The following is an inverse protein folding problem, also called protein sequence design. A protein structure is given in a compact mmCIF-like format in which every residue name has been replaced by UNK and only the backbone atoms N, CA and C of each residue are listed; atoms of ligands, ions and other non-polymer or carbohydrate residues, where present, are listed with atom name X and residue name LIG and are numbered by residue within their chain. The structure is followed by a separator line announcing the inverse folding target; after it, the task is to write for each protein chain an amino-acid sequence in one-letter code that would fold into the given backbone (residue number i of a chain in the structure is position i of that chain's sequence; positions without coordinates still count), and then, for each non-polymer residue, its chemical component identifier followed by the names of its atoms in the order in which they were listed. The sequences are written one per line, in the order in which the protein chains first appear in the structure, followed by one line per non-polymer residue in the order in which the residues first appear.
data_IF_892823846078
#
_entry.id   IF_892823846078
#
_cell.length_a   1.000
_cell.length_b   1.000
_cell.length_c   1.000
_cell.angle_alpha   90.00
_cell.angle_beta   90.00
_cell.angle_gamma   90.00
#
_symmetry.space_group_name_H-M   'P 1'
#
loop_
_entity.id
_entity.type
_entity.pdbx_description
1 polymer ?
#
# COMPACT_ATOMS: atom_id res chain seq x y z
N UNK A 1 8.85 13.94 -11.30
CA UNK A 1 8.45 12.50 -11.26
C UNK A 1 9.31 12.13 -10.18
N UNK A 2 9.87 11.69 -10.94
CA UNK A 2 10.76 10.49 -10.38
C UNK A 2 11.59 10.00 -8.50
N UNK A 3 10.97 11.30 -7.89
CA UNK A 3 11.26 10.85 -6.46
C UNK A 3 9.83 11.10 -5.63
N UNK A 4 8.72 11.60 -5.98
CA UNK A 4 7.32 11.59 -5.16
C UNK A 4 6.63 10.74 -5.52
N UNK A 5 6.65 10.07 -7.18
CA UNK A 5 5.53 8.38 -7.61
C UNK A 5 6.50 7.42 -7.22
N UNK A 6 7.86 7.42 -8.16
CA UNK A 6 8.59 5.91 -8.13
C UNK A 6 9.21 5.57 -7.22
N UNK A 7 9.97 6.68 -6.09
CA UNK A 7 10.81 6.22 -5.09
C UNK A 7 9.82 5.87 -3.33
N UNK A 8 8.53 6.84 -3.57
CA UNK A 8 7.62 6.74 -2.37
C UNK A 8 6.58 5.87 -2.74
N UNK A 9 6.29 5.34 -3.78
CA UNK A 9 5.45 3.98 -3.65
C UNK A 9 6.07 2.58 -4.55
N UNK A 10 6.51 3.08 -5.49
CA UNK A 10 7.30 1.51 -6.41
C UNK A 10 8.31 1.65 -5.88
N UNK A 11 9.70 2.07 -5.30
CA UNK A 11 10.59 1.27 -5.07
C UNK A 11 10.46 0.70 -3.66
N UNK A 12 9.84 1.63 -2.77
CA UNK A 12 9.60 1.47 -1.53
C UNK A 12 8.50 0.17 -1.52
N UNK A 13 7.65 0.11 -2.19
CA UNK A 13 6.39 -1.30 -1.70
C UNK A 13 7.83 -2.85 -2.14
N UNK A 14 8.57 -2.21 -3.43
CA UNK A 14 8.98 -3.75 -3.85
C UNK A 14 9.75 -4.57 -2.67
N UNK A 15 10.63 -4.29 -1.57
CA UNK A 15 10.55 -4.59 -0.36
C UNK A 15 9.69 -5.32 0.23
N UNK A 16 8.49 -5.04 0.35
CA UNK A 16 7.46 -5.47 1.03
C UNK A 16 7.07 -6.88 0.47
N UNK A 17 6.96 -6.45 -0.94
CA UNK A 17 6.19 -7.26 -1.79
C UNK A 17 7.09 -9.19 -1.46
N UNK A 18 8.81 -8.41 -1.60
CA UNK A 18 9.70 -9.78 -1.60
C UNK A 18 9.92 -10.44 -0.18
N UNK A 19 9.95 -9.42 0.89
CA UNK A 19 9.72 -10.09 2.06
C UNK A 19 8.00 -10.77 2.53
N UNK A 20 6.97 -10.51 2.50
CA UNK A 20 5.86 -11.31 2.45
C UNK A 20 5.95 -12.34 1.66
N UNK A 21 6.34 -12.59 0.18
CA UNK A 21 6.56 -13.90 0.04
C UNK A 21 7.86 -15.07 0.26
N UNK A 22 8.71 -14.24 0.95
CA UNK A 22 9.86 -14.71 1.69
C UNK A 22 9.57 -15.75 3.03
N UNK A 23 8.83 -14.89 4.16
CA UNK A 23 8.95 -14.87 5.07
C UNK A 23 7.59 -15.46 5.59
N UNK A 24 6.45 -15.13 5.03
CA UNK A 24 5.29 -15.79 5.15
C UNK A 24 4.50 -16.75 4.59
N UNK A 25 3.94 -18.14 4.74
CA UNK A 25 3.51 -18.68 4.56
C UNK A 25 1.99 -18.42 3.72
N UNK A 26 1.15 -18.57 2.45
CA UNK A 26 0.06 -18.54 1.84
C UNK A 26 -1.13 -18.88 2.63
N UNK A 27 -0.42 -19.81 3.75
CA UNK A 27 -2.19 -19.70 5.20
C UNK A 27 -2.01 -18.95 5.69
N UNK A 28 -0.62 -18.29 5.85
CA UNK A 28 -0.66 -17.15 6.87
C UNK A 28 -1.36 -15.54 7.00
N UNK A 29 -2.22 -15.28 8.06
CA UNK A 29 -3.34 -14.38 8.03
C UNK A 29 -2.81 -13.39 7.17
N UNK A 30 -2.08 -12.64 7.67
CA UNK A 30 -1.16 -11.03 7.02
C UNK A 30 -0.47 -11.43 5.52
N UNK A 31 -0.56 -12.84 5.05
CA UNK A 31 -0.16 -12.76 3.70
C UNK A 31 -1.46 -12.37 3.20
N UNK A 32 -2.41 -13.16 3.59
CA UNK A 32 -3.86 -13.20 2.67
C UNK A 32 -4.37 -11.83 2.63
N UNK A 33 -3.83 -11.10 3.85
CA UNK A 33 -4.29 -9.33 3.73
C UNK A 33 -3.50 -8.86 2.58
N UNK A 34 -2.30 -9.00 2.88
CA UNK A 34 -1.17 -7.99 2.09
C UNK A 34 -1.28 -8.86 0.85
N UNK A 35 -1.52 -9.76 0.11
CA UNK A 35 -1.32 -10.58 -0.85
C UNK A 35 -2.20 -9.34 -2.03
N UNK A 36 -3.49 -8.86 -2.00
CA UNK A 36 -4.29 -8.46 -2.89
C UNK A 36 -3.80 -6.79 -3.28
N UNK A 37 -2.72 -6.81 -1.95
CA UNK A 37 -2.35 -5.19 -2.35
C UNK A 37 -1.07 -4.46 -2.49
N UNK A 38 -0.57 -5.78 -3.01
CA UNK A 38 1.07 -5.92 -3.42
C UNK A 38 1.25 -6.83 -4.42
N UNK A 39 -0.02 -7.15 -5.39
CA UNK A 39 -0.02 -8.06 -6.55
C UNK A 39 -0.19 -6.91 -7.74
N UNK A 40 0.74 -7.16 -9.06
CA UNK A 40 1.18 -6.82 -9.82
C UNK A 40 2.32 -5.31 -9.88
N UNK A 41 2.82 -5.07 -8.38
CA UNK A 41 3.64 -4.10 -7.91
C UNK A 41 5.19 -4.30 -8.67
N UNK A 42 5.63 -5.70 -8.33
CA UNK A 42 7.20 -6.35 -9.37
C UNK A 42 6.83 -6.50 -10.74
N UNK A 43 5.77 -6.72 -11.31
CA UNK A 43 5.68 -6.14 -13.03
C UNK A 43 6.18 -4.83 -13.34
N UNK A 44 5.58 -3.97 -12.65
CA UNK A 44 5.45 -1.89 -13.16
C UNK A 44 6.85 -1.75 -12.65
N UNK A 45 7.38 -2.38 -11.65
CA UNK A 45 9.07 -1.56 -11.51
C UNK A 45 9.48 -2.10 -12.59
N UNK A 46 9.96 -3.42 -12.52
CA UNK A 46 10.89 -4.05 -14.35
C UNK A 46 10.84 -3.57 -15.48
N UNK A 47 10.11 -2.32 -15.42
CA UNK A 47 10.16 -1.71 -16.59
C UNK A 47 10.40 -0.21 -16.57
N UNK A 48 10.85 0.15 -15.57
CA UNK A 48 11.23 1.59 -15.36
C UNK A 48 12.14 2.28 -14.87
N UNK A 49 12.92 1.88 -15.15
CA UNK A 49 14.45 2.24 -14.63
C UNK A 49 15.73 2.11 -15.40
N UNK A 50 16.83 2.97 -15.30
CA UNK A 50 17.55 3.10 -16.36
C UNK A 50 18.34 4.26 -15.68
N UNK A 51 19.58 4.31 -15.11
CA UNK A 51 20.90 4.76 -14.39
C UNK A 51 20.84 6.24 -15.34
N UNK A 52 20.72 7.42 -14.81
CA UNK A 52 21.17 8.77 -15.06
C UNK A 52 22.14 9.35 -14.31
N UNK A 53 23.61 9.79 -14.76
CA UNK A 53 24.16 10.01 -13.32
C UNK A 53 24.41 11.67 -13.41
N UNK A 54 23.73 12.42 -13.76
CA UNK A 54 23.63 13.91 -13.63
C UNK A 54 22.47 14.87 -13.29
N UNK A 55 21.56 14.11 -12.35
CA UNK A 55 20.43 14.89 -11.71
C UNK A 55 20.68 15.92 -10.41
N UNK A 56 20.88 17.04 -10.44
CA UNK A 56 21.03 17.84 -8.83
C UNK A 56 19.99 17.86 -8.23
N UNK A 57 19.38 16.83 -7.86
CA UNK A 57 18.24 16.78 -6.10
C UNK A 57 16.86 17.99 -5.71
N UNK A 58 16.08 17.92 -5.49
CA UNK A 58 15.45 18.58 -4.23
C UNK A 58 13.53 19.55 -4.82
N UNK A 59 12.75 18.51 -4.14
CA UNK A 59 11.45 18.96 -4.11
C UNK A 59 11.00 19.34 -3.39
N UNK A 60 9.81 20.56 -3.53
CA UNK A 60 9.07 21.00 -2.29
C UNK A 60 7.37 20.99 -2.50
N UNK A 61 6.40 20.81 -1.86
CA UNK A 61 5.33 21.45 -1.83
C UNK A 61 4.44 22.25 -0.48
N UNK A 62 3.71 22.93 -0.90
CA UNK A 62 2.80 23.87 0.73
C UNK A 62 1.97 24.14 0.32
N UNK A 63 0.36 24.11 -0.09
CA UNK A 63 -1.00 24.11 0.20
C UNK A 63 -1.79 23.53 1.05
N UNK A 64 -2.72 24.75 0.84
CA UNK A 64 -3.67 24.79 2.60
C UNK A 64 -5.21 24.52 2.24
N UNK A 65 -6.07 23.84 1.13
CA UNK A 65 -7.34 23.86 0.31
C UNK A 65 -7.33 22.46 0.11
N UNK A 66 -6.82 21.47 0.34
CA UNK A 66 -6.53 19.74 0.20
C UNK A 66 -7.90 19.05 0.02
N UNK A 67 -8.95 18.76 -1.09
CA UNK A 67 -9.35 17.75 -1.00
C UNK A 67 -8.94 16.21 -1.12
N UNK A 68 -7.61 16.15 -1.31
CA UNK A 68 -7.35 14.92 -0.82
C UNK A 68 -6.79 14.72 0.27
N UNK A 69 -6.95 15.54 1.17
CA UNK A 69 -6.52 15.01 2.39
C UNK A 69 -8.15 14.63 3.42
N UNK A 70 -9.14 15.23 2.99
CA UNK A 70 -10.25 15.08 3.24
C UNK A 70 -10.69 13.92 2.86
N UNK A 71 -10.77 13.14 2.12
CA UNK A 71 -10.96 12.13 1.10
C UNK A 71 -9.99 10.95 1.43
N UNK A 72 -8.67 11.40 1.64
CA UNK A 72 -7.66 10.50 2.22
C UNK A 72 -7.74 10.36 3.60
N UNK A 73 -8.11 11.13 4.80
CA UNK A 73 -8.72 10.64 5.91
C UNK A 73 -9.79 9.57 6.03
N UNK A 74 -10.68 10.16 5.18
CA UNK A 74 -12.09 9.09 4.78
C UNK A 74 -11.42 7.61 4.88
N UNK A 75 -10.70 7.75 3.58
CA UNK A 75 -10.27 5.83 3.48
C UNK A 75 -9.28 5.50 4.51
N UNK A 76 -8.61 6.32 5.61
CA UNK A 76 -7.68 6.30 6.13
C UNK A 76 -8.68 5.33 7.42
N UNK A 77 -9.33 6.54 7.77
CA UNK A 77 -10.11 5.77 8.78
C UNK A 77 -10.55 4.40 8.53
N UNK A 78 -11.52 4.22 7.07
CA UNK A 78 -12.22 3.11 7.19
C UNK A 78 -11.32 1.89 7.04
N UNK A 79 -9.90 2.21 6.47
CA UNK A 79 -9.03 0.59 6.59
C UNK A 79 -8.89 0.35 7.49
N UNK A 80 -8.23 1.36 8.51
CA UNK A 80 -7.70 1.33 9.64
C UNK A 80 -8.64 0.85 10.55
N UNK A 81 -9.90 0.80 10.28
CA UNK A 81 -11.08 0.22 11.19
C UNK A 81 -11.40 -1.53 10.79
N UNK A 82 -11.00 -1.72 9.38
CA UNK A 82 -10.46 -2.92 8.53
C UNK A 82 -9.89 -3.83 8.98
N UNK A 83 -8.17 -3.43 9.08
CA UNK A 83 -7.32 -3.62 10.29
C UNK A 83 -7.37 -4.27 11.04
N UNK A 84 -8.24 -2.96 12.05
CA UNK A 84 -8.42 -3.20 13.51
C UNK A 84 -9.27 -4.55 13.46
N UNK A 85 -10.48 -4.85 13.10
CA UNK A 85 -11.28 -5.69 12.96
C UNK A 85 -10.23 -7.21 12.66
N UNK A 86 -9.68 -6.79 11.54
CA UNK A 86 -8.66 -8.04 11.08
C UNK A 86 -7.68 -8.56 11.92
N UNK A 87 -6.88 -8.03 12.29
CA UNK A 87 -6.09 -8.01 13.33
C UNK A 87 -6.34 -8.24 14.60
N UNK A 88 -6.99 -7.98 14.85
CA UNK A 88 -8.11 -8.26 16.20
C UNK A 88 -8.14 -9.42 16.56
N UNK A 89 -9.08 -10.19 15.35
CA UNK A 89 -9.42 -11.51 14.78
C UNK A 89 -8.25 -12.88 15.31
N UNK A 90 -6.73 -12.25 14.64
CA UNK A 90 -6.32 -13.38 14.23
C UNK A 90 -5.10 -13.04 15.79
N UNK A 91 -4.86 -12.06 16.62
CA UNK A 91 -3.65 -11.47 16.92
C UNK A 91 -4.76 -10.90 18.12
N UNK A 92 -5.40 -11.29 19.63
CA UNK A 92 -6.47 -10.39 20.09
C UNK A 92 -5.67 -10.14 21.38
N UNK A 93 -4.23 -10.94 21.81
CA UNK A 93 -3.60 -9.83 22.49
C UNK A 93 -1.89 -10.02 22.24
N UNK A 94 -1.20 -9.24 23.25
CA UNK A 94 0.63 -8.86 22.53
C UNK A 94 1.37 -10.63 22.28
N UNK A 95 0.91 -11.57 23.29
CA UNK A 95 1.82 -12.42 22.99
C UNK A 95 1.67 -13.44 21.95
N UNK A 96 0.52 -13.31 21.27
CA UNK A 96 0.66 -14.01 20.28
C UNK A 96 1.30 -13.76 18.93
N UNK A 97 1.30 -11.91 18.54
CA UNK A 97 2.24 -11.22 17.98
C UNK A 97 4.01 -11.70 18.25
N UNK A 98 3.75 -11.78 19.64
CA UNK A 98 5.38 -12.17 19.95
C UNK A 98 5.95 -13.65 19.78
N UNK A 99 4.80 -14.26 19.84
CA UNK A 99 5.06 -15.75 19.43
C UNK A 99 5.19 -15.96 17.79
N UNK A 100 4.59 -15.12 17.08
CA UNK A 100 5.02 -15.68 15.97
C UNK A 100 5.85 -15.09 14.96
N UNK A 101 6.84 -16.22 14.49
CA UNK A 101 8.32 -15.86 13.92
C UNK A 101 8.22 -15.73 12.49
N UNK A 102 7.10 -15.72 12.09
CA UNK A 102 6.92 -15.43 10.46
C UNK A 102 7.01 -13.88 10.23
N UNK A 103 6.36 -13.16 11.10
CA UNK A 103 5.74 -12.22 11.44
C UNK A 103 6.95 -11.05 11.63
N UNK A 104 7.78 -11.69 12.63
CA UNK A 104 8.87 -10.93 13.28
C UNK A 104 9.93 -11.39 12.40
N UNK A 105 10.13 -12.48 11.38
CA UNK A 105 11.30 -12.68 10.22
C UNK A 105 10.99 -11.75 9.24
N UNK A 106 9.17 -11.23 8.73
CA UNK A 106 8.53 -10.26 7.73
C UNK A 106 9.80 -9.37 7.89
N UNK A 107 9.06 -8.77 9.49
CA UNK A 107 9.46 -7.26 9.83
C UNK A 107 11.15 -6.83 9.38
N UNK A 108 11.67 -8.02 10.59
CA UNK A 108 12.86 -7.99 10.52
C UNK A 108 14.05 -7.97 8.86
N UNK A 109 13.44 -8.91 8.21
CA UNK A 109 13.82 -9.08 6.26
C UNK A 109 13.60 -7.45 5.52
N UNK A 110 12.28 -6.65 6.03
CA UNK A 110 12.23 -5.15 5.66
C UNK A 110 12.95 -4.70 5.91
N UNK A 111 13.14 -4.43 7.08
CA UNK A 111 13.90 -3.04 8.13
C UNK A 111 15.11 -3.45 7.80
N UNK A 112 15.93 -5.12 7.43
CA UNK A 112 17.30 -4.91 7.51
C UNK A 112 18.09 -5.36 6.66
N UNK A 113 17.42 -6.12 5.27
CA UNK A 113 17.53 -6.54 4.27
C UNK A 113 16.82 -5.24 3.08
N UNK A 114 15.52 -5.20 3.36
CA UNK A 114 14.77 -3.96 2.39
C UNK A 114 14.80 -2.66 2.34
N UNK A 115 14.93 -2.33 3.55
CA UNK A 115 15.24 -0.77 3.81
C UNK A 115 16.68 -0.61 4.51
N UNK A 116 17.54 -1.67 3.95
CA UNK A 116 18.90 -1.49 5.01
C UNK A 116 19.48 -0.37 5.05
N UNK A 117 19.50 0.75 4.12
CA UNK A 117 20.02 1.61 4.14
C UNK A 117 19.60 2.88 5.57
N UNK A 118 18.16 2.41 5.97
CA UNK A 118 17.49 3.09 6.93
C UNK A 118 17.45 1.90 7.97
N UNK A 119 17.58 1.61 8.25
CA UNK A 119 17.76 0.38 9.48
C UNK A 119 17.67 0.69 10.37
N UNK A 120 18.62 1.78 10.95
CA UNK A 120 19.18 2.45 12.49
C UNK A 120 18.38 3.34 12.48
N UNK A 121 17.42 3.82 11.95
CA UNK A 121 15.85 5.22 12.32
C UNK A 121 15.69 4.92 12.89
N UNK A 122 15.15 5.64 14.17
CA UNK A 122 14.22 5.42 15.26
C UNK A 122 13.22 5.90 14.86
N UNK A 123 12.24 6.21 14.11
CA UNK A 123 10.75 5.52 13.11
C UNK A 123 10.00 4.47 13.44
N UNK A 124 11.28 3.68 13.29
CA UNK A 124 11.37 1.98 13.06
C UNK A 124 10.47 1.45 14.42
N UNK A 125 8.93 1.03 14.05
CA UNK A 125 8.08 0.30 14.89
C UNK A 125 8.71 -0.75 15.44
N UNK A 126 8.40 -1.07 16.96
CA UNK A 126 8.93 -2.21 17.38
C UNK A 126 7.53 -3.23 17.63
N UNK A 127 7.74 -4.14 17.01
CA UNK A 127 6.74 -4.82 16.68
C UNK A 127 6.58 -5.99 17.65
N UNK A 128 5.51 -5.71 19.17
CA UNK A 128 5.54 -6.44 19.86
C UNK A 128 3.84 -6.72 20.13
N UNK A 129 3.25 -5.59 19.94
CA UNK A 129 1.75 -5.52 20.44
C UNK A 129 0.44 -5.51 18.66
N UNK A 130 -0.78 -5.90 19.03
CA UNK A 130 -1.69 -6.01 18.15
C UNK A 130 -1.55 -4.60 17.40
N UNK A 131 -1.59 -3.42 18.27
CA UNK A 131 -1.30 -1.96 17.40
C UNK A 131 -0.29 -1.60 16.45
N UNK A 132 0.96 -1.99 17.25
CA UNK A 132 2.06 -1.64 16.67
C UNK A 132 2.00 -2.36 15.26
N UNK A 133 1.04 -3.77 15.12
CA UNK A 133 0.70 -4.39 13.51
C UNK A 133 0.12 -3.72 12.96
N UNK A 134 -1.40 -3.42 13.61
CA UNK A 134 -2.04 -2.68 12.57
C UNK A 134 -1.53 -1.48 12.44
N UNK A 135 -0.48 -0.81 12.63
CA UNK A 135 -0.27 0.04 12.31
C UNK A 135 1.17 0.21 11.33
N UNK A 136 1.79 -1.00 11.11
CA UNK A 136 2.87 -1.36 9.89
C UNK A 136 1.45 -1.45 8.96
N UNK A 137 0.52 -2.40 9.17
CA UNK A 137 0.27 -2.82 8.27
C UNK A 137 -0.72 -1.69 7.54
N UNK A 138 -1.16 -0.72 7.94
CA UNK A 138 -1.88 0.02 7.45
C UNK A 138 -1.03 0.97 6.75
N UNK A 139 0.58 1.17 6.77
CA UNK A 139 1.30 1.92 6.75
C UNK A 139 1.96 1.24 5.28
N UNK A 140 2.08 0.12 5.19
CA UNK A 140 2.11 -0.80 3.83
C UNK A 140 1.37 -1.02 2.91
N UNK A 141 -0.22 -0.90 3.09
CA UNK A 141 -1.31 -1.14 2.47
C UNK A 141 -1.79 0.45 1.87
N UNK A 142 -1.55 1.48 2.61
CA UNK A 142 -1.53 2.68 2.18
C UNK A 142 -1.05 3.01 1.33
N UNK A 143 0.53 2.71 1.47
CA UNK A 143 1.73 2.91 0.71
C UNK A 143 0.96 2.33 -0.82
N UNK A 144 0.99 1.11 -0.51
CA UNK A 144 0.88 0.38 -2.14
C UNK A 144 -0.47 0.59 -2.90
N UNK A 145 -1.46 1.17 -1.85
CA UNK A 145 -3.36 1.69 -2.63
C UNK A 145 -3.18 3.37 -2.50
N UNK A 146 -3.73 3.60 -1.51
CA UNK A 146 -4.22 5.11 -2.05
C UNK A 146 -3.50 5.93 -1.72
N UNK A 147 -1.49 5.81 -1.81
CA UNK A 147 -0.32 6.85 -1.64
C UNK A 147 0.28 6.39 -3.27
N UNK A 148 -0.18 5.63 -3.63
CA UNK A 148 0.25 5.21 -5.20
C UNK A 148 -1.17 6.02 -5.49
N UNK A 149 -2.17 5.64 -5.63
CA UNK A 149 -3.30 5.99 -6.67
C UNK A 149 -3.22 7.68 -6.63
N UNK A 150 -2.73 8.45 -6.00
CA UNK A 150 -3.50 9.62 -5.39
C UNK A 150 -2.20 10.23 -6.31
N UNK A 151 -0.77 9.47 -6.61
CA UNK A 151 0.12 10.18 -7.27
C UNK A 151 0.49 9.66 -8.46
N UNK A 152 -0.46 8.66 -9.05
CA UNK A 152 -0.72 8.06 -10.40
C UNK A 152 -1.18 8.62 -11.04
N UNK A 153 -3.16 8.87 -10.75
CA UNK A 153 -3.82 8.70 -11.68
C UNK A 153 -3.95 10.49 -12.12
N UNK A 154 -3.81 11.14 -11.00
CA UNK A 154 -3.39 12.76 -11.79
C UNK A 154 -2.20 13.36 -12.96
N UNK A 155 -1.61 11.89 -13.11
CA UNK A 155 -0.35 12.21 -14.18
C UNK A 155 -0.73 12.82 -15.48
N UNK A 156 -1.48 12.45 -16.01
CA UNK A 156 -2.01 12.91 -17.32
C UNK A 156 -3.29 14.01 -16.75
N UNK A 157 -3.87 14.12 -16.31
CA UNK A 157 -4.81 15.03 -15.97
C UNK A 157 -4.27 16.53 -15.72
N UNK A 158 -2.68 16.64 -14.78
CA UNK A 158 -2.39 17.87 -14.28
C UNK A 158 -0.95 18.17 -15.41
N UNK A 159 -0.59 16.94 -16.12
CA UNK A 159 0.92 16.91 -16.91
C UNK A 159 0.43 16.66 -18.14
N UNK A 160 -0.35 16.51 -18.88
CA UNK A 160 -0.77 16.35 -20.08
C UNK A 160 -1.30 17.53 -21.21
N UNK A 161 -1.14 18.83 -20.05
CA UNK A 161 -1.10 20.21 -21.33
C UNK A 161 0.44 20.52 -21.86
N UNK A 162 1.30 19.81 -21.74
CA UNK A 162 1.92 20.39 -22.79
C UNK A 162 2.40 20.13 -23.90
N UNK A 163 2.57 20.48 -25.32
CA UNK A 163 2.58 20.31 -26.54
C UNK A 163 3.80 19.48 -26.73
N UNK A 164 3.23 18.27 -27.08
CA UNK A 164 4.51 17.59 -27.73
C UNK A 164 5.62 16.85 -26.99
N UNK A 165 5.81 15.92 -26.59
CA UNK A 165 6.77 14.84 -25.88
C UNK A 165 6.44 13.37 -25.65
N UNK A 166 6.92 12.51 -25.97
CA UNK A 166 7.20 10.71 -25.48
C UNK A 166 6.53 11.01 -24.31
N UNK A 167 6.57 11.91 -23.03
CA UNK A 167 6.29 11.75 -21.75
C UNK A 167 4.80 12.10 -21.54
N UNK A 168 4.17 12.28 -22.38
CA UNK A 168 2.95 12.14 -22.69
C UNK A 168 2.17 11.13 -23.03
N UNK A 169 2.46 10.23 -23.56
CA UNK A 169 2.26 8.54 -24.07
C UNK A 169 2.50 8.05 -22.94
N UNK A 170 3.06 8.28 -22.19
CA UNK A 170 3.95 7.87 -21.10
C UNK A 170 2.92 7.93 -19.89
N UNK A 171 2.69 9.51 -19.73
CA UNK A 171 1.83 9.85 -18.47
C UNK A 171 -0.26 9.60 -18.49
N UNK A 172 -0.14 8.95 -20.11
CA UNK A 172 -1.37 8.72 -20.98
C UNK A 172 -1.98 7.06 -20.35
N UNK A 173 -0.51 6.49 -20.51
CA UNK A 173 -0.53 4.87 -20.47
C UNK A 173 -0.79 4.86 -19.15
N UNK A 174 0.27 5.51 -17.99
CA UNK A 174 0.31 5.51 -16.53
C UNK A 174 -1.09 5.70 -16.12
N UNK A 175 -2.01 6.50 -16.57
CA UNK A 175 -2.91 7.04 -15.97
C UNK A 175 -4.54 6.51 -16.51
N UNK A 176 -4.16 5.55 -17.16
CA UNK A 176 -5.63 4.04 -17.64
C UNK A 176 -5.22 3.68 -16.51
N UNK A 177 -6.64 3.17 -15.72
CA UNK A 177 -6.94 1.39 -15.34
C UNK A 177 -6.59 0.68 -15.82
N UNK A 178 -6.27 -0.59 -16.16
CA UNK A 178 -6.22 -1.25 -16.06
C UNK A 178 -7.64 -2.06 -16.22
N UNK A 179 -8.32 -2.95 -17.12
CA UNK A 179 -9.48 -3.60 -17.58
C UNK A 179 -9.61 -4.65 -16.51
N UNK A 180 -8.45 -5.21 -15.86
CA UNK A 180 -8.53 -5.87 -14.79
C UNK A 180 -7.82 -5.95 -13.35
N UNK A 181 -8.09 -4.55 -13.32
CA UNK A 181 -7.51 -3.72 -12.23
C UNK A 181 -8.42 -3.70 -11.01
N UNK A 182 -8.21 -4.64 -10.08
CA UNK A 182 -8.78 -4.86 -8.80
C UNK A 182 -8.65 -4.06 -7.95
N UNK A 183 -9.97 -3.51 -7.53
CA UNK A 183 -9.85 -2.23 -6.56
C UNK A 183 -10.41 -2.86 -5.49
N UNK A 184 -9.75 -1.74 -4.11
CA UNK A 184 -10.04 -1.79 -2.72
C UNK A 184 -10.94 -2.45 -1.70
N UNK A 185 -11.08 -3.52 -1.69
CA UNK A 185 -12.95 -4.07 -0.71
C UNK A 185 -13.81 -4.62 -1.68
N UNK A 186 -12.90 -4.56 -3.75
CA UNK A 186 -14.43 -4.99 -4.38
C UNK A 186 -14.19 -6.76 -4.26
N UNK A 187 -13.35 -7.34 -4.46
CA UNK A 187 -13.36 -8.96 -4.22
C UNK A 187 -12.69 -9.21 -2.57
N UNK A 188 -13.75 -10.60 -1.99
CA UNK A 188 -12.73 -11.15 -0.70
C UNK A 188 -11.88 -11.81 -1.44
N UNK A 189 -11.05 -12.44 -0.31
CA UNK A 189 -9.70 -12.86 -0.83
C UNK A 189 -10.90 -14.84 -0.13
N UNK A 190 -11.06 -15.95 -1.13
CA UNK A 190 -11.64 -16.71 -0.58
C UNK A 190 -11.91 -17.46 1.09
N UNK A 191 -10.45 -17.30 1.73
CA UNK A 191 -10.88 -17.72 3.01
C UNK A 191 -11.32 -16.84 4.05
N UNK A 192 -11.28 -15.92 3.39
CA UNK A 192 -12.16 -14.35 4.51
C UNK A 192 -13.82 -14.80 4.27
N UNK A 193 -14.27 -15.13 2.86
CA UNK A 193 -15.87 -15.99 2.97
C UNK A 193 -15.77 -16.91 3.64
N UNK A 194 -15.13 -17.95 4.03
CA UNK A 194 -15.23 -19.18 5.38
C UNK A 194 -15.14 -18.83 6.15
N UNK A 195 -14.55 -17.16 7.12
CA UNK A 195 -14.77 -17.03 8.16
C UNK A 195 -15.69 -15.57 8.36
N UNK A 196 -16.75 -16.33 9.20
CA UNK A 196 -18.02 -15.48 8.89
C UNK A 196 -17.44 -13.87 9.83
N UNK A 197 -16.45 -13.77 11.06
CA UNK A 197 -16.02 -12.66 11.24
C UNK A 197 -15.13 -11.85 10.51
N UNK A 198 -14.69 -12.82 9.80
CA UNK A 198 -13.44 -11.75 8.49
C UNK A 198 -14.56 -11.37 7.56
N UNK A 199 -15.55 -12.16 7.00
CA UNK A 199 -16.57 -11.83 6.11
C UNK A 199 -17.22 -10.73 6.60
N UNK A 200 -17.78 -10.83 7.15
CA UNK A 200 -18.65 -9.43 8.11
C UNK A 200 -17.68 -8.21 8.08
N UNK A 201 -16.55 -8.12 8.47
CA UNK A 201 -15.79 -7.10 8.77
C UNK A 201 -15.44 -6.88 7.31
N UNK A 202 -15.27 -7.63 6.51
CA UNK A 202 -15.04 -6.99 4.98
C UNK A 202 -15.87 -6.35 4.11
N UNK A 203 -17.09 -7.16 4.04
CA UNK A 203 -18.56 -6.49 4.18
C UNK A 203 -18.97 -4.97 4.31
N UNK A 204 -18.46 -5.03 5.51
CA UNK A 204 -18.50 -3.70 6.51
C UNK A 204 -17.87 -2.32 6.09
N UNK A 205 -16.48 -2.84 5.33
CA UNK A 205 -15.61 -2.66 4.61
C UNK A 205 -16.01 -2.12 3.24
N UNK A 206 -16.07 -2.97 2.45
CA UNK A 206 -16.90 -2.81 1.10
C UNK A 206 -18.51 -1.73 1.16
N UNK A 207 -19.12 -1.78 1.91
CA UNK A 207 -20.23 -1.23 2.08
C UNK A 207 -20.07 0.28 2.55
N UNK A 208 -18.81 0.70 3.15
CA UNK A 208 -18.63 2.07 3.45
C UNK A 208 -17.67 2.65 2.46
N UNK A 209 -17.07 1.60 1.44
CA UNK A 209 -16.17 2.18 0.55
C UNK A 209 -17.29 3.03 -0.61
N UNK A 210 -18.15 2.13 -0.78
CA UNK A 210 -19.71 2.38 -1.49
C UNK A 210 -20.28 3.07 -1.34
N UNK A 211 -20.64 3.59 -0.41
CA UNK A 211 -21.37 5.01 0.80
C UNK A 211 -20.69 6.24 0.27
N UNK A 212 -19.06 6.20 0.72
CA UNK A 212 -18.79 7.12 0.34
C UNK A 212 -18.25 7.70 -1.39
N UNK A 213 -19.23 7.12 -2.20
CA UNK A 213 -18.42 7.14 -3.60
C UNK A 213 -17.02 7.01 -3.76
N UNK A 214 -15.90 6.36 -2.83
CA UNK A 214 -14.89 6.71 -2.99
C UNK A 214 -14.31 5.12 -3.59
N UNK A 215 -15.39 4.42 -4.58
CA UNK A 215 -14.76 3.33 -5.28
C UNK A 215 -14.35 3.88 -6.66
N UNK A 216 -15.05 4.94 -6.65
CA UNK A 216 -14.85 5.86 -8.41
C UNK A 216 -13.29 6.51 -8.27
N UNK A 217 -12.73 7.18 -7.20
CA UNK A 217 -11.66 8.47 -7.15
C UNK A 217 -10.62 8.04 -6.73
N UNK A 218 -10.51 6.42 -7.11
CA UNK A 218 -9.08 5.98 -7.13
C UNK A 218 -8.99 4.91 -8.32
#
# INVERSE_FOLDING_TARGET
MPVNHWLRTHACGEPYVIATNRQLTVMHPIYRLLHPHLQYTMEINTGMAVEDSNAPQGLRLTIKDYPYASDGLMLCDVLKQWLTEYVNHYYPNPSMVEADQELHALWTEIQTVGHSDKKDEPWWLVLKTPRDLIEILMTIIWVASCHHAAVNFGLYTYAGYFPETRAMVVCDVMSHHHPDEEYIGDKPEPSWEENPVIKAAFEKLHGKLKQGELVKAL
#
